data_IF_423803513310
#
_entry.id   IF_423803513310
#
_cell.length_a   1.000
_cell.length_b   1.000
_cell.length_c   1.000
_cell.angle_alpha   90.00
_cell.angle_beta   90.00
_cell.angle_gamma   90.00
#
_symmetry.space_group_name_H-M   'P 1'
#
loop_
_entity.id
_entity.type
_entity.pdbx_description
1 polymer ?
#
# COMPACT_ATOMS: atom_id res chain seq x y z
N UNK A 1 8.13 -15.47 -7.24
CA UNK A 1 9.41 -15.51 -7.65
C UNK A 1 10.13 -16.41 -6.24
N UNK A 2 10.10 -15.34 -5.11
CA UNK A 2 10.76 -16.01 -3.90
C UNK A 2 9.61 -16.21 -2.91
N UNK A 3 8.32 -16.54 -3.45
CA UNK A 3 7.39 -16.66 -2.74
C UNK A 3 7.65 -17.44 -1.09
N UNK A 4 7.22 -16.79 -0.43
CA UNK A 4 7.61 -17.50 1.23
C UNK A 4 9.14 -18.14 1.50
N UNK A 5 10.35 -17.54 0.67
CA UNK A 5 11.31 -17.55 0.77
C UNK A 5 11.93 -17.08 1.91
N UNK A 6 11.61 -16.90 3.01
CA UNK A 6 11.69 -16.35 4.19
C UNK A 6 13.24 -15.75 4.75
N UNK A 7 14.06 -16.22 4.02
CA UNK A 7 15.31 -16.06 4.36
C UNK A 7 16.23 -15.23 3.28
N UNK A 8 15.51 -15.43 2.49
CA UNK A 8 16.10 -14.77 0.47
C UNK A 8 16.30 -13.35 1.32
N UNK A 9 17.59 -12.97 0.91
CA UNK A 9 17.85 -11.25 1.13
C UNK A 9 19.53 -11.07 0.02
N UNK A 10 19.24 -11.76 -1.37
CA UNK A 10 20.00 -11.97 -1.88
C UNK A 10 20.39 -11.02 -2.75
N UNK A 11 21.74 -10.53 -3.13
CA UNK A 11 21.43 -8.94 -4.47
C UNK A 11 21.24 -9.31 -5.71
N UNK A 12 19.87 -8.45 -5.86
CA UNK A 12 19.46 -8.80 -7.01
C UNK A 12 19.16 -7.08 -7.78
N UNK A 13 19.86 -5.97 -7.32
CA UNK A 13 19.94 -4.99 -8.15
C UNK A 13 20.08 -4.68 -8.55
N UNK A 14 21.09 -5.73 -9.53
CA UNK A 14 21.50 -5.77 -11.43
C UNK A 14 20.49 -6.01 -12.05
N UNK A 15 19.12 -7.12 -11.82
CA UNK A 15 18.35 -7.46 -12.62
C UNK A 15 17.86 -6.32 -13.28
N UNK A 16 17.64 -6.86 -14.82
CA UNK A 16 17.40 -6.14 -15.64
C UNK A 16 15.33 -6.45 -15.54
N UNK A 17 14.47 -6.12 -15.32
CA UNK A 17 13.47 -6.32 -15.19
C UNK A 17 12.31 -5.42 -16.35
N UNK A 18 12.98 -5.05 -16.94
CA UNK A 18 12.27 -3.79 -18.18
C UNK A 18 11.04 -4.20 -19.04
N UNK A 19 11.36 -5.62 -19.22
CA UNK A 19 9.88 -6.50 -19.74
C UNK A 19 9.09 -7.01 -18.74
N UNK A 20 8.89 -7.16 -17.71
CA UNK A 20 8.35 -7.39 -16.93
C UNK A 20 7.04 -6.91 -16.61
N UNK A 21 5.90 -7.62 -16.89
CA UNK A 21 4.51 -7.02 -16.86
C UNK A 21 3.62 -7.01 -15.35
N UNK A 22 3.94 -8.40 -14.90
CA UNK A 22 3.14 -8.77 -13.91
C UNK A 22 4.56 -8.92 -12.62
N UNK A 23 4.14 -8.31 -11.52
CA UNK A 23 5.23 -8.39 -10.16
C UNK A 23 4.25 -9.60 -8.72
N UNK A 24 3.69 -9.86 -9.12
CA UNK A 24 2.45 -10.33 -7.90
C UNK A 24 3.04 -11.52 -6.90
N UNK A 25 3.05 -11.13 -6.10
CA UNK A 25 3.62 -12.37 -4.91
C UNK A 25 4.97 -12.28 -5.05
N UNK A 26 6.18 -11.44 -5.69
CA UNK A 26 7.09 -12.25 -6.00
C UNK A 26 7.93 -12.22 -4.89
N UNK A 27 7.69 -11.38 -4.00
CA UNK A 27 8.39 -11.22 -2.52
C UNK A 27 7.18 -11.63 -1.24
N UNK A 28 5.97 -12.32 -1.68
CA UNK A 28 5.53 -12.73 -0.87
C UNK A 28 6.21 -13.88 0.40
N UNK A 29 5.75 -13.22 2.00
CA UNK A 29 6.56 -13.71 2.89
C UNK A 29 7.88 -14.16 2.72
N UNK A 30 8.91 -13.41 2.13
CA UNK A 30 10.47 -12.95 2.04
C UNK A 30 10.41 -12.50 2.68
N UNK A 31 10.28 -12.60 4.32
CA UNK A 31 10.88 -12.27 5.36
C UNK A 31 12.07 -10.96 5.61
N UNK A 32 13.18 -11.54 5.50
CA UNK A 32 14.73 -11.19 5.08
C UNK A 32 14.99 -10.37 4.24
N UNK A 33 13.86 -10.26 3.01
CA UNK A 33 14.12 -9.62 1.95
C UNK A 33 14.26 -7.93 2.52
N UNK A 34 15.33 -7.27 1.87
CA UNK A 34 16.01 -6.06 2.02
C UNK A 34 16.53 -5.07 1.26
N UNK A 35 16.79 -6.11 -0.19
CA UNK A 35 17.75 -5.51 -1.09
C UNK A 35 17.56 -4.79 -2.14
N UNK A 36 18.32 -3.47 -2.42
CA UNK A 36 17.93 -2.00 -2.81
C UNK A 36 18.01 -2.50 -4.46
N UNK A 37 16.21 -2.31 -4.81
CA UNK A 37 15.80 -2.47 -5.70
C UNK A 37 14.91 -1.25 -6.45
N UNK A 38 15.23 -0.35 -5.91
CA UNK A 38 14.68 1.10 -6.30
C UNK A 38 15.18 1.88 -7.72
N UNK A 39 16.37 0.60 -8.06
CA UNK A 39 16.82 1.39 -9.74
C UNK A 39 15.84 0.31 -10.62
N UNK A 40 15.61 -0.70 -10.43
CA UNK A 40 14.08 -1.35 -10.86
C UNK A 40 13.41 -0.57 -11.97
N UNK A 41 13.46 -0.70 -13.46
CA UNK A 41 11.91 -0.21 -14.20
C UNK A 41 11.36 -1.03 -14.50
N UNK A 42 10.30 -0.45 -13.61
CA UNK A 42 8.42 -0.96 -13.29
C UNK A 42 8.45 -0.63 -14.48
N UNK A 43 7.73 0.56 -15.80
CA UNK A 43 7.73 1.09 -16.17
C UNK A 43 6.01 0.34 -17.10
N UNK A 44 6.40 -1.16 -17.30
CA UNK A 44 5.39 -2.18 -17.87
C UNK A 44 4.56 -2.64 -16.68
N UNK A 45 5.22 -2.65 -15.77
CA UNK A 45 4.41 -3.73 -14.55
C UNK A 45 2.78 -2.83 -14.26
N UNK A 46 1.80 -3.76 -14.53
CA UNK A 46 0.29 -3.66 -14.62
C UNK A 46 0.62 -3.90 -12.89
N UNK A 47 0.46 -4.91 -12.62
CA UNK A 47 0.35 -6.03 -10.97
C UNK A 47 1.47 -6.08 -10.31
N UNK A 48 1.31 -5.36 -9.17
CA UNK A 48 2.12 -5.72 -7.85
C UNK A 48 0.99 -6.22 -6.72
N UNK A 49 -0.19 -6.78 -6.63
CA UNK A 49 -0.48 -7.23 -5.51
C UNK A 49 0.00 -8.43 -5.17
N UNK A 50 -0.11 -8.33 -3.42
CA UNK A 50 0.73 -9.40 -2.60
C UNK A 50 2.21 -9.20 -2.63
N UNK A 51 2.82 -8.08 -3.66
CA UNK A 51 4.85 -8.01 -3.65
C UNK A 51 5.33 -8.30 -2.49
N UNK A 52 5.05 -7.39 -1.47
CA UNK A 52 5.64 -7.28 -0.08
C UNK A 52 4.87 -8.16 0.67
N UNK A 53 3.98 -8.74 0.64
CA UNK A 53 2.99 -9.15 1.96
C UNK A 53 4.08 -10.15 2.66
N UNK A 54 3.78 -9.72 3.92
CA UNK A 54 4.97 -10.42 4.66
C UNK A 54 6.26 -10.16 4.52
N UNK A 55 6.52 -9.36 3.41
CA UNK A 55 8.25 -9.06 3.67
C UNK A 55 8.48 -8.24 4.91
N UNK A 56 8.85 -8.40 6.35
CA UNK A 56 8.63 -8.31 7.25
C UNK A 56 10.13 -6.77 7.53
N UNK A 57 11.02 -7.07 7.31
CA UNK A 57 12.25 -6.45 6.92
C UNK A 57 12.65 -5.44 5.78
N UNK A 58 11.37 -5.11 5.12
CA UNK A 58 11.70 -4.81 3.58
C UNK A 58 11.66 -3.09 3.92
N UNK A 59 12.32 -2.14 3.92
CA UNK A 59 12.66 -0.77 4.26
C UNK A 59 13.20 -0.28 2.78
N UNK A 60 13.26 -0.51 1.43
CA UNK A 60 14.07 0.38 0.42
C UNK A 60 13.27 1.55 -0.01
N UNK A 61 13.94 2.40 -0.58
CA UNK A 61 13.37 3.42 -1.03
C UNK A 61 13.38 3.18 -2.45
N UNK A 62 11.91 2.93 -2.76
CA UNK A 62 11.06 2.50 -4.23
C UNK A 62 10.24 3.35 -4.64
N UNK A 63 10.62 5.10 -4.55
CA UNK A 63 9.80 6.17 -4.64
C UNK A 63 9.81 6.86 -5.99
N UNK A 64 11.03 6.48 -6.72
CA UNK A 64 11.64 6.81 -8.09
C UNK A 64 10.73 5.42 -9.30
N UNK A 65 10.42 4.79 -8.59
CA UNK A 65 9.22 3.28 -9.59
C UNK A 65 8.55 4.48 -10.26
N UNK A 66 8.50 4.06 -11.71
CA UNK A 66 7.39 4.60 -12.68
C UNK A 66 6.20 3.71 -12.49
N UNK A 67 5.56 4.02 -11.79
CA UNK A 67 3.96 3.67 -11.45
C UNK A 67 3.10 4.01 -12.34
N UNK A 68 2.91 4.46 -13.32
CA UNK A 68 1.77 5.13 -14.43
C UNK A 68 0.99 4.16 -14.80
N UNK A 69 1.21 2.88 -15.12
CA UNK A 69 0.93 1.38 -15.51
C UNK A 69 0.45 0.50 -14.53
N UNK A 70 0.66 0.59 -13.26
CA UNK A 70 0.14 0.29 -12.30
C UNK A 70 -1.61 0.16 -12.34
N UNK A 71 -2.54 -1.15 -12.11
CA UNK A 71 -4.12 -1.22 -11.97
C UNK A 71 -4.10 -2.16 -11.09
N UNK A 72 -3.57 -2.64 -10.24
CA UNK A 72 -3.77 -3.42 -8.58
C UNK A 72 -2.82 -2.92 -8.00
N UNK A 73 -2.55 -2.55 -6.97
CA UNK A 73 -1.92 -2.17 -5.33
C UNK A 73 -2.70 -3.43 -4.02
N UNK A 74 -3.64 -4.29 -4.24
CA UNK A 74 -3.82 -5.19 -3.43
C UNK A 74 -3.18 -6.20 -2.62
N UNK A 75 -2.72 -5.75 -1.07
CA UNK A 75 -1.81 -6.70 -0.26
C UNK A 75 -0.77 -6.19 -0.56
N UNK A 76 -0.06 -4.88 -1.47
CA UNK A 76 1.29 -4.50 -1.86
C UNK A 76 2.36 -4.65 -0.36
N UNK A 77 2.31 -4.04 0.58
CA UNK A 77 2.59 -3.81 1.92
C UNK A 77 2.28 -4.33 3.09
N UNK A 78 0.89 -5.17 2.90
CA UNK A 78 0.57 -6.05 4.13
C UNK A 78 1.43 -6.44 4.66
N UNK A 79 1.55 -6.21 5.82
CA UNK A 79 2.31 -6.96 6.74
C UNK A 79 3.98 -6.69 6.74
N UNK A 80 4.26 -5.61 5.83
CA UNK A 80 5.63 -5.08 5.63
C UNK A 80 6.07 -3.94 6.66
N UNK A 81 5.84 -4.54 8.25
CA UNK A 81 6.11 -4.27 9.40
C UNK A 81 7.16 -2.78 9.09
N UNK A 82 8.56 -3.14 8.47
CA UNK A 82 9.24 -2.08 9.02
C UNK A 82 9.21 -1.19 7.88
N UNK A 83 8.50 -1.23 6.86
CA UNK A 83 8.51 -0.63 5.56
C UNK A 83 7.97 0.82 6.00
N UNK A 84 8.32 2.31 5.78
CA UNK A 84 8.34 3.54 5.79
C UNK A 84 9.13 4.47 4.76
N UNK A 85 9.18 3.85 3.74
CA UNK A 85 9.89 5.23 2.78
C UNK A 85 8.83 5.80 2.09
N UNK A 86 9.53 6.73 1.34
CA UNK A 86 8.03 7.89 0.45
C UNK A 86 7.52 6.78 -0.54
N UNK A 87 6.56 7.09 -0.77
CA UNK A 87 5.41 6.71 -2.41
C UNK A 87 5.07 8.13 -2.18
N UNK A 88 5.04 9.27 -2.61
CA UNK A 88 4.75 10.60 -2.69
C UNK A 88 4.74 10.36 -4.39
N UNK A 89 6.05 10.23 -5.13
CA UNK A 89 5.95 9.69 -6.39
C UNK A 89 5.37 8.80 -6.91
N UNK A 90 4.77 7.87 -6.60
CA UNK A 90 4.15 7.00 -7.05
C UNK A 90 2.89 7.37 -8.09
N UNK A 91 2.25 7.12 -9.49
CA UNK A 91 1.57 7.81 -9.93
C UNK A 91 0.24 6.47 -9.68
N UNK A 92 -0.54 6.56 -8.94
CA UNK A 92 -2.04 5.49 -8.85
C UNK A 92 -3.50 6.30 -9.57
N UNK A 93 -3.14 6.86 -10.19
CA UNK A 93 -4.17 7.09 -11.50
C UNK A 93 -5.21 5.95 -12.00
N UNK A 94 -4.43 4.96 -12.16
CA UNK A 94 -5.21 3.76 -13.01
C UNK A 94 -5.55 3.00 -12.24
N UNK A 95 -4.93 2.65 -10.67
CA UNK A 95 -5.21 1.98 -9.89
C UNK A 95 -6.76 1.57 -9.60
N UNK A 96 -7.04 0.58 -9.50
CA UNK A 96 -8.76 0.17 -9.39
C UNK A 96 -8.42 -0.18 -7.87
N UNK A 97 -7.55 -1.12 -7.45
CA UNK A 97 -7.41 -1.66 -5.98
C UNK A 97 -6.71 -1.62 -5.15
N UNK A 98 -6.89 -1.25 -4.08
CA UNK A 98 -5.64 -0.49 -2.87
C UNK A 98 -6.17 -1.41 -1.65
N UNK A 99 -6.81 -2.71 -1.58
CA UNK A 99 -7.67 -3.53 -0.43
C UNK A 99 -6.52 -3.99 0.46
N UNK A 100 -6.64 -3.38 1.74
CA UNK A 100 -5.39 -3.81 2.38
C UNK A 100 -3.88 -3.54 2.29
N UNK A 101 -3.52 -2.72 1.64
CA UNK A 101 -2.48 -2.39 1.16
C UNK A 101 -1.18 -1.98 2.26
N UNK A 102 -2.03 -1.33 2.93
CA UNK A 102 -0.97 -1.21 4.33
C UNK A 102 -1.55 -1.91 5.40
N UNK A 103 -2.50 -2.75 5.42
CA UNK A 103 -2.78 -3.76 6.58
C UNK A 103 -1.56 -4.01 7.57
N UNK A 104 -1.44 -3.71 8.75
CA UNK A 104 -0.32 -4.03 9.33
C UNK A 104 0.69 -4.04 9.22
N UNK A 105 1.05 -2.86 8.57
CA UNK A 105 2.22 -1.75 8.17
C UNK A 105 2.76 -1.02 8.97
N UNK A 106 2.90 -1.59 10.39
CA UNK A 106 3.28 -0.46 11.80
C UNK A 106 4.10 0.46 11.55
N UNK A 107 4.82 -0.06 10.67
CA UNK A 107 6.09 1.46 10.34
C UNK A 107 5.51 2.82 9.87
N UNK A 108 4.65 2.34 8.95
CA UNK A 108 4.16 3.35 7.46
C UNK A 108 3.20 4.65 7.91
N UNK A 109 3.97 5.57 7.91
CA UNK A 109 3.50 6.77 8.21
C UNK A 109 4.16 8.03 6.81
N UNK A 110 4.17 7.80 5.82
CA UNK A 110 5.10 8.56 4.89
C UNK A 110 3.13 9.11 4.00
N UNK A 111 3.58 10.64 3.82
CA UNK A 111 2.99 11.34 2.97
C UNK A 111 2.87 10.95 1.47
N UNK A 112 1.07 10.54 1.54
CA UNK A 112 0.57 10.39 0.37
C UNK A 112 -0.55 10.80 -0.37
N UNK A 113 -0.85 11.91 -0.01
CA UNK A 113 -1.90 13.13 0.27
C UNK A 113 -2.33 13.37 -1.20
N UNK A 114 -0.98 13.53 -1.75
CA UNK A 114 -0.98 14.06 -3.71
C UNK A 114 -1.51 12.30 -4.65
N UNK A 115 -1.56 11.45 -3.75
CA UNK A 115 -2.33 10.09 -4.93
C UNK A 115 -3.40 10.72 -5.53
N UNK A 116 -3.47 10.73 -6.77
CA UNK A 116 -4.98 10.64 -7.58
C UNK A 116 -5.89 9.20 -7.28
N UNK A 117 -6.66 9.30 -6.67
CA UNK A 117 -7.38 8.06 -5.90
C UNK A 117 -8.92 7.93 -6.65
N UNK A 118 -8.84 8.51 -8.05
CA UNK A 118 -10.27 9.14 -8.84
C UNK A 118 -10.79 7.70 -9.44
N UNK A 119 -9.83 6.71 -9.68
CA UNK A 119 -9.94 5.71 -10.52
C UNK A 119 -10.28 4.58 -9.37
N UNK A 120 -10.00 4.49 -8.17
CA UNK A 120 -9.70 3.35 -6.93
C UNK A 120 -11.59 3.35 -6.87
N UNK A 121 -11.91 1.69 -6.89
CA UNK A 121 -13.00 1.16 -6.52
C UNK A 121 -12.93 0.43 -5.42
N UNK A 122 -11.78 -0.19 -4.61
CA UNK A 122 -11.67 -0.67 -3.44
C UNK A 122 -10.85 -0.60 -2.81
N UNK A 123 -11.06 -0.12 -1.18
CA UNK A 123 -9.67 0.46 -0.33
C UNK A 123 -10.54 -0.44 0.81
N UNK A 124 -10.77 -1.63 0.58
CA UNK A 124 -11.46 -2.57 2.29
C UNK A 124 -9.74 -3.14 3.10
N UNK A 125 -9.76 -2.46 4.61
CA UNK A 125 -8.80 -2.64 5.30
C UNK A 125 -7.23 -2.03 5.05
N UNK A 126 -7.27 -1.02 4.17
CA UNK A 126 -6.28 -0.48 3.38
C UNK A 126 -5.21 0.13 4.77
N UNK A 127 -5.74 0.61 5.44
CA UNK A 127 -5.33 1.27 6.97
C UNK A 127 -6.01 0.85 8.11
N UNK A 128 -5.86 -1.02 7.83
CA UNK A 128 -6.45 -2.07 9.03
C UNK A 128 -4.86 -1.99 10.03
N UNK A 129 -5.06 -1.66 10.92
CA UNK A 129 -3.73 -1.70 12.19
C UNK A 129 -2.51 -1.57 11.44
N UNK A 130 -2.38 -0.06 11.37
CA UNK A 130 -0.86 0.63 11.17
C UNK A 130 -0.36 1.91 12.16
N UNK A 131 0.05 1.11 13.55
CA UNK A 131 0.24 1.14 14.46
C UNK A 131 0.27 3.06 14.35
N UNK A 132 1.02 3.90 13.48
CA UNK A 132 1.54 5.03 13.16
C UNK A 132 1.24 6.03 12.11
N UNK A 133 0.61 5.60 11.41
CA UNK A 133 -0.30 6.18 10.13
C UNK A 133 -0.88 6.98 10.31
N UNK A 134 -1.14 8.68 10.12
CA UNK A 134 -1.24 9.69 10.59
C UNK A 134 -1.03 10.70 9.92
N UNK A 135 -1.69 10.36 8.26
CA UNK A 135 -1.37 11.36 7.12
C UNK A 135 -2.59 11.97 6.91
N UNK A 136 -2.59 13.17 6.28
CA UNK A 136 -4.18 13.78 6.42
C UNK A 136 -4.23 13.51 4.77
N UNK A 137 -5.57 12.80 4.69
CA UNK A 137 -6.66 11.86 3.55
C UNK A 137 -7.49 12.57 2.93
N UNK A 138 -7.77 13.72 3.54
CA UNK A 138 -9.12 14.27 3.29
C UNK A 138 -9.38 14.94 1.88
N UNK A 139 -7.76 15.46 1.23
CA UNK A 139 -8.46 15.67 -0.46
C UNK A 139 -8.64 14.35 -1.42
N UNK A 140 -8.31 13.21 -0.56
CA UNK A 140 -8.26 11.85 -1.89
C UNK A 140 -9.87 12.18 -2.35
N UNK A 141 -10.12 11.75 -3.88
CA UNK A 141 -11.30 11.55 -4.48
C UNK A 141 -11.85 10.58 -5.11
N UNK A 142 -12.42 9.77 -3.93
CA UNK A 142 -12.86 8.46 -3.55
C UNK A 142 -14.21 8.53 -3.88
N UNK A 143 -15.22 9.16 -4.62
CA UNK A 143 -16.42 8.75 -5.45
C UNK A 143 -16.59 7.42 -5.92
N UNK A 144 -15.63 6.36 -6.63
CA UNK A 144 -15.54 5.60 -7.11
C UNK A 144 -15.49 3.91 -6.41
N UNK A 145 -14.94 4.57 -5.04
CA UNK A 145 -15.25 3.48 -4.15
C UNK A 145 -16.28 2.91 -3.81
N UNK A 146 -16.34 1.41 -4.04
CA UNK A 146 -18.04 1.00 -3.68
C UNK A 146 -17.36 -0.40 -2.62
N UNK A 147 -16.30 -0.13 -1.87
CA UNK A 147 -16.28 -0.92 -0.66
C UNK A 147 -14.86 -0.59 0.01
N UNK A 148 -14.69 0.12 1.23
CA UNK A 148 -13.96 1.04 2.24
C UNK A 148 -14.41 0.31 3.69
N UNK A 149 -14.71 -1.14 3.88
CA UNK A 149 -14.60 -1.64 5.11
C UNK A 149 -13.71 -2.03 6.18
N UNK A 150 -13.43 -1.59 6.61
CA UNK A 150 -12.72 -1.66 7.85
C UNK A 150 -11.18 -0.94 7.51
N UNK A 151 -11.50 0.02 6.33
CA UNK A 151 -10.42 0.96 6.04
C UNK A 151 -9.68 2.00 6.83
N UNK A 152 -9.56 1.92 8.22
CA UNK A 152 -8.82 2.11 9.19
C UNK A 152 -9.64 1.39 10.18
N UNK A 153 -9.03 0.31 10.96
CA UNK A 153 -9.57 -0.24 12.13
C UNK A 153 -9.67 0.48 13.41
N UNK A 154 -10.14 0.78 14.03
CA UNK A 154 -10.64 2.17 15.19
C UNK A 154 -9.57 1.49 16.44
N UNK A 155 -9.36 0.23 16.73
CA UNK A 155 -9.36 -0.02 17.89
C UNK A 155 -7.63 0.18 17.37
N UNK A 156 -6.89 0.58 16.90
CA UNK A 156 -5.17 0.95 16.47
C UNK A 156 -4.84 1.95 15.89
N UNK A 157 -5.97 2.75 15.16
CA UNK A 157 -5.51 3.43 14.55
C UNK A 157 -5.78 5.09 15.19
N UNK A 158 -4.28 5.74 14.74
CA UNK A 158 -4.19 6.93 15.73
C UNK A 158 -4.58 8.71 14.65
N UNK A 159 -5.46 7.77 13.45
CA UNK A 159 -5.82 9.00 12.60
C UNK A 159 -7.32 9.52 13.00
N UNK A 160 -7.72 10.93 13.03
CA UNK A 160 -9.00 11.18 13.26
C UNK A 160 -9.42 11.53 12.53
N UNK A 161 -10.92 11.50 12.60
CA UNK A 161 -11.85 11.74 11.28
C UNK A 161 -11.89 12.91 10.48
N UNK A 162 -11.08 14.38 10.30
CA UNK A 162 -10.79 14.86 9.71
C UNK A 162 -9.93 15.15 8.71
N UNK A 163 -8.54 14.21 9.01
CA UNK A 163 -7.80 13.42 8.22
C UNK A 163 -8.52 11.93 7.08
N UNK A 164 -9.67 12.07 7.33
CA UNK A 164 -9.96 10.87 6.74
C UNK A 164 -10.35 11.13 5.07
N UNK A 165 -10.68 10.38 4.30
CA UNK A 165 -11.05 10.52 3.09
C UNK A 165 -12.80 10.82 2.97
N UNK A 166 -13.64 11.12 2.28
CA UNK A 166 -15.04 11.54 2.40
C UNK A 166 -15.63 10.23 1.52
N UNK A 167 -15.50 9.20 1.92
CA UNK A 167 -16.53 7.92 1.33
C UNK A 167 -18.32 8.32 0.95
N UNK A 168 -18.70 7.96 0.50
CA UNK A 168 -19.98 7.60 0.10
C UNK A 168 -20.83 7.14 1.36
N UNK A 169 -22.06 7.56 1.83
CA UNK A 169 -22.58 7.06 2.91
C UNK A 169 -22.98 5.55 2.71
N UNK A 170 -23.25 4.53 1.95
CA UNK A 170 -23.49 3.02 2.26
C UNK A 170 -21.80 2.57 3.45
N UNK A 171 -21.01 2.89 3.07
CA UNK A 171 -19.75 2.82 3.29
C UNK A 171 -19.07 3.42 4.76
N UNK A 172 -19.73 4.58 5.13
CA UNK A 172 -19.78 5.11 6.44
C UNK A 172 -19.93 5.26 7.44
N UNK A 173 -21.45 3.97 7.47
CA UNK A 173 -22.31 3.77 8.40
C UNK A 173 -21.22 3.61 9.88
N UNK A 174 -20.60 4.22 10.74
CA UNK A 174 -20.78 4.06 12.45
C UNK A 174 -20.29 2.59 12.41
N UNK A 175 -19.82 1.70 11.88
CA UNK A 175 -19.06 0.16 12.65
C UNK A 175 -18.01 0.22 11.77
N UNK A 176 -17.36 1.22 11.34
CA UNK A 176 -16.21 1.09 10.11
C UNK A 176 -15.06 1.98 10.63
N UNK A 177 -15.59 3.43 11.67
CA UNK A 177 -15.02 4.31 11.67
C UNK A 177 -14.62 4.49 13.39
N UNK A 178 -14.98 3.48 14.18
CA UNK A 178 -14.76 4.05 15.73
C UNK A 178 -13.95 4.86 16.29
N UNK A 179 -13.55 6.33 15.61
CA UNK A 179 -12.94 7.41 16.73
C UNK A 179 -13.22 7.12 17.70
N UNK A 180 -12.15 6.51 18.51
CA UNK A 180 -12.32 6.64 20.25
C UNK A 180 -12.50 8.61 20.87
N UNK A 181 -13.69 8.47 20.77
CA UNK A 181 -13.55 10.07 21.85
C UNK A 181 -12.90 9.37 22.82
N UNK A 182 -11.83 10.84 22.65
CA UNK A 182 -11.24 11.20 23.47
C UNK A 182 -11.82 12.30 24.92
#
# INVERSE_FOLDING_TARGET
MFYSAKSFNQNISSWNISNVVNMSAMFFEAEKFNQPIGNWNVSKVTDMDFLFDGAITFNQNINDWKTDSLTDLTYTFRSAISFNQPLNNWNVSKVKSMDGMFTEATSFNQDINLWNTNNVESMNGMFSSPDKFNQNLSSWDVKKVGNAQNFTNALKSVMTKDKLPKFNQKYSDDKYFMVVKK
#
